data_IF_397526833429
#
_entry.id   IF_397526833429
#
_cell.length_a   1.000
_cell.length_b   1.000
_cell.length_c   1.000
_cell.angle_alpha   90.00
_cell.angle_beta   90.00
_cell.angle_gamma   90.00
#
_symmetry.space_group_name_H-M   'P 1'
#
loop_
_entity.id
_entity.type
_entity.pdbx_description
1 polymer ?
#
# COMPACT_ATOMS: atom_id res chain seq x y z
N UNK A 1 3.22 -19.00 -26.73
CA UNK A 1 2.72 -18.36 -28.00
C UNK A 1 2.84 -17.66 -29.10
N UNK A 2 3.20 -16.33 -28.12
CA UNK A 2 4.17 -15.09 -29.09
C UNK A 2 5.70 -15.44 -29.46
N UNK A 3 6.35 -16.51 -28.81
CA UNK A 3 7.75 -16.46 -29.67
C UNK A 3 7.66 -17.62 -30.73
N UNK A 4 6.65 -18.24 -30.89
CA UNK A 4 5.93 -18.76 -32.80
C UNK A 4 6.00 -17.83 -33.99
N UNK A 5 5.66 -16.54 -33.49
CA UNK A 5 5.38 -16.14 -34.70
C UNK A 5 6.50 -14.99 -35.49
N UNK A 6 7.80 -15.15 -34.66
CA UNK A 6 8.75 -14.57 -35.11
C UNK A 6 9.85 -15.08 -35.88
N UNK A 7 9.46 -16.83 -35.59
CA UNK A 7 10.36 -18.00 -36.41
C UNK A 7 9.97 -17.98 -37.49
N UNK A 8 9.09 -17.39 -38.83
CA UNK A 8 8.55 -18.01 -39.94
C UNK A 8 10.11 -17.80 -41.16
N UNK A 9 11.41 -17.70 -40.86
CA UNK A 9 12.03 -17.26 -42.04
C UNK A 9 13.45 -17.44 -41.76
N UNK A 10 13.84 -17.35 -41.06
CA UNK A 10 15.24 -17.36 -40.40
C UNK A 10 15.81 -18.58 -40.32
N UNK A 11 17.39 -19.16 -40.95
CA UNK A 11 17.97 -20.47 -40.69
C UNK A 11 18.34 -20.63 -39.38
N UNK A 12 18.66 -22.21 -39.03
CA UNK A 12 18.69 -22.47 -37.36
C UNK A 12 19.80 -21.41 -36.93
N UNK A 13 20.72 -21.19 -37.58
CA UNK A 13 22.00 -20.93 -36.69
C UNK A 13 21.52 -18.97 -36.85
N UNK A 14 20.90 -18.75 -37.18
CA UNK A 14 20.58 -17.08 -37.29
C UNK A 14 19.35 -16.70 -36.18
N UNK A 15 18.76 -17.86 -35.95
CA UNK A 15 17.77 -17.55 -34.94
C UNK A 15 18.25 -18.15 -33.75
N UNK A 16 19.35 -19.02 -33.71
CA UNK A 16 20.27 -19.07 -32.27
C UNK A 16 20.91 -17.68 -32.34
N UNK A 17 21.42 -17.23 -32.70
CA UNK A 17 22.31 -15.80 -32.83
C UNK A 17 21.22 -14.88 -32.46
N UNK A 18 19.43 -14.78 -32.88
CA UNK A 18 19.05 -13.64 -33.09
C UNK A 18 18.48 -13.69 -31.09
N UNK A 19 18.08 -14.98 -30.79
CA UNK A 19 17.70 -15.37 -29.13
C UNK A 19 19.28 -15.19 -28.36
N UNK A 20 20.71 -15.26 -28.50
CA UNK A 20 21.32 -15.18 -27.70
C UNK A 20 21.01 -13.31 -27.16
N UNK A 21 21.26 -12.67 -28.56
CA UNK A 21 21.12 -11.46 -28.51
C UNK A 21 20.19 -10.85 -27.99
N UNK A 22 18.85 -11.17 -27.55
CA UNK A 22 17.78 -11.34 -27.04
C UNK A 22 17.96 -11.26 -25.74
N UNK A 23 18.85 -12.35 -25.19
CA UNK A 23 19.44 -12.88 -23.76
C UNK A 23 20.44 -11.82 -23.14
N UNK A 24 21.07 -11.07 -24.32
CA UNK A 24 21.97 -10.14 -23.52
C UNK A 24 21.79 -8.81 -23.11
N UNK A 25 20.54 -8.78 -23.51
CA UNK A 25 19.17 -7.64 -23.37
C UNK A 25 18.42 -8.01 -22.15
N UNK A 26 18.40 -8.97 -21.56
CA UNK A 26 17.88 -9.38 -20.40
C UNK A 26 18.94 -9.10 -18.93
N UNK A 27 18.10 -9.05 -17.88
CA UNK A 27 18.49 -8.97 -16.36
C UNK A 27 17.81 -9.50 -15.76
N UNK A 28 18.63 -10.06 -14.82
CA UNK A 28 17.96 -11.03 -13.40
C UNK A 28 18.54 -10.86 -12.44
N UNK A 29 17.95 -10.93 -11.50
CA UNK A 29 17.54 -10.59 -10.15
C UNK A 29 17.43 -11.42 -9.35
N UNK A 30 17.72 -11.79 -8.05
CA UNK A 30 17.72 -12.92 -7.02
C UNK A 30 17.98 -12.61 -5.67
N UNK A 31 17.02 -12.09 -5.03
CA UNK A 31 17.03 -11.98 -3.49
C UNK A 31 16.17 -12.33 -3.23
N UNK A 32 16.99 -12.85 -1.81
CA UNK A 32 16.06 -13.51 0.00
C UNK A 32 16.24 -12.81 0.99
N UNK A 33 15.09 -12.53 1.19
CA UNK A 33 14.72 -11.78 2.43
C UNK A 33 14.31 -12.91 3.40
N UNK A 34 15.11 -12.79 4.67
CA UNK A 34 14.26 -13.57 5.95
C UNK A 34 14.61 -12.52 6.65
N UNK A 35 13.24 -12.63 7.63
CA UNK A 35 13.39 -11.81 8.86
C UNK A 35 12.34 -12.47 10.05
N UNK A 36 12.37 -12.00 11.21
CA UNK A 36 11.80 -12.64 12.26
C UNK A 36 11.26 -11.03 12.86
N UNK A 37 9.79 -11.14 13.75
CA UNK A 37 9.13 -10.07 13.88
C UNK A 37 8.60 -10.63 15.69
N UNK A 38 8.65 -9.33 16.25
CA UNK A 38 7.31 -10.02 17.56
C UNK A 38 6.47 -8.60 17.55
N UNK A 39 5.63 -8.75 18.00
CA UNK A 39 4.44 -7.88 18.45
C UNK A 39 3.95 -7.55 19.43
N UNK A 40 3.74 -6.79 20.43
CA UNK A 40 3.14 -5.90 21.38
C UNK A 40 1.65 -6.15 21.41
N UNK A 41 0.77 -7.35 21.35
CA UNK A 41 -0.48 -7.50 21.18
C UNK A 41 -1.17 -6.57 22.78
N UNK A 42 -2.20 -6.10 22.78
CA UNK A 42 -2.95 -5.20 23.80
C UNK A 42 -3.79 -6.56 24.22
N UNK A 43 -3.40 -7.16 25.05
CA UNK A 43 -4.68 -7.89 25.88
C UNK A 43 -5.74 -7.52 26.16
N UNK A 44 -5.68 -6.04 26.60
CA UNK A 44 -6.87 -4.80 26.91
C UNK A 44 -7.75 -4.10 25.87
N UNK A 45 -7.50 -4.61 24.53
CA UNK A 45 -7.89 -4.12 23.36
C UNK A 45 -9.68 -4.41 23.28
N UNK A 46 -10.30 -3.21 23.53
CA UNK A 46 -11.51 -3.02 22.83
C UNK A 46 -12.04 -3.51 21.76
N UNK A 47 -11.38 -3.60 20.51
CA UNK A 47 -11.68 -4.06 19.36
C UNK A 47 -11.10 -5.35 18.92
N UNK A 48 -10.51 -6.23 20.34
CA UNK A 48 -9.36 -7.55 19.62
C UNK A 48 -9.72 -8.07 21.14
N UNK A 49 -10.44 -8.29 22.00
CA UNK A 49 -10.38 -8.79 23.52
C UNK A 49 -9.90 -10.34 23.33
N UNK A 50 -9.02 -10.06 24.12
CA UNK A 50 -7.83 -11.78 24.54
C UNK A 50 -7.75 -12.02 22.76
N UNK A 51 -7.26 -11.09 21.76
CA UNK A 51 -6.44 -11.62 20.71
C UNK A 51 -7.98 -12.36 19.61
N UNK A 52 -8.96 -12.52 19.97
CA UNK A 52 -10.35 -13.69 19.70
C UNK A 52 -10.69 -13.07 18.17
N UNK A 53 -10.56 -11.65 18.06
CA UNK A 53 -11.22 -10.90 16.45
C UNK A 53 -10.50 -11.09 15.25
N UNK A 54 -9.53 -10.65 15.38
CA UNK A 54 -8.48 -10.31 14.80
C UNK A 54 -7.35 -11.94 14.46
N UNK A 55 -6.82 -12.33 15.59
CA UNK A 55 -6.02 -13.16 15.66
C UNK A 55 -4.37 -13.03 14.71
N UNK A 56 -4.36 -11.52 15.76
CA UNK A 56 -3.11 -11.36 15.35
C UNK A 56 -2.02 -12.41 16.29
N UNK A 57 -0.62 -12.62 15.06
CA UNK A 57 0.31 -13.23 15.66
C UNK A 57 1.26 -12.16 16.33
N UNK A 58 1.27 -13.21 17.21
CA UNK A 58 2.05 -12.01 17.84
C UNK A 58 4.12 -12.62 18.01
N UNK A 59 4.35 -13.23 17.37
CA UNK A 59 5.75 -13.65 16.32
C UNK A 59 5.49 -13.87 15.22
N UNK A 60 6.40 -13.51 14.13
CA UNK A 60 6.15 -14.31 12.78
C UNK A 60 7.82 -14.42 12.42
N UNK A 61 8.09 -15.49 12.06
CA UNK A 61 9.41 -15.77 10.89
C UNK A 61 9.05 -15.97 9.31
N UNK A 62 9.78 -14.88 8.75
CA UNK A 62 9.55 -15.06 7.09
C UNK A 62 10.49 -15.28 6.37
N UNK A 63 10.82 -16.40 5.67
CA UNK A 63 11.57 -16.34 4.46
C UNK A 63 10.71 -16.03 2.81
N UNK A 64 11.49 -14.81 1.97
CA UNK A 64 10.43 -14.69 1.10
C UNK A 64 11.60 -14.40 -0.33
N UNK A 65 11.05 -15.45 -0.95
CA UNK A 65 12.41 -15.03 -2.28
C UNK A 65 11.71 -14.32 -3.52
N UNK A 66 12.73 -13.56 -3.86
CA UNK A 66 12.42 -12.25 -4.43
C UNK A 66 12.60 -12.58 -6.33
N UNK A 67 12.46 -13.28 -7.14
CA UNK A 67 13.04 -12.96 -8.72
C UNK A 67 12.12 -12.21 -9.49
N UNK A 68 13.05 -10.92 -10.15
CA UNK A 68 13.36 -10.06 -11.14
C UNK A 68 13.62 -10.94 -12.33
N UNK A 69 12.69 -10.75 -13.32
CA UNK A 69 13.89 -11.16 -15.09
C UNK A 69 13.01 -9.70 -15.52
N UNK A 70 13.56 -9.02 -16.02
CA UNK A 70 13.45 -8.18 -17.29
C UNK A 70 14.54 -8.70 -18.40
N UNK A 71 13.50 -7.89 -19.69
CA UNK A 71 13.85 -8.25 -21.17
C UNK A 71 13.26 -7.04 -21.61
N UNK A 72 14.54 -5.81 -22.25
CA UNK A 72 13.86 -4.77 -22.69
C UNK A 72 14.88 -4.55 -24.38
N UNK A 73 14.23 -4.46 -25.13
CA UNK A 73 14.09 -4.19 -26.96
C UNK A 73 13.79 -2.66 -26.98
N UNK A 74 14.13 -2.18 -27.73
CA UNK A 74 13.72 -0.69 -28.52
C UNK A 74 11.60 -0.87 -29.20
N UNK A 75 11.63 -2.37 -29.32
CA UNK A 75 10.15 -2.35 -29.71
C UNK A 75 8.95 -2.57 -29.09
N UNK A 76 9.97 -3.85 -27.57
CA UNK A 76 9.22 -4.35 -26.53
C UNK A 76 9.68 -4.37 -25.04
N UNK A 77 9.04 -4.57 -24.58
CA UNK A 77 9.79 -5.12 -22.97
C UNK A 77 8.58 -6.10 -21.98
N UNK A 78 9.58 -6.72 -21.55
CA UNK A 78 8.95 -7.81 -20.55
C UNK A 78 9.14 -7.81 -19.43
N UNK A 79 8.67 -7.98 -18.54
CA UNK A 79 9.13 -7.54 -16.90
C UNK A 79 8.30 -8.91 -16.17
N UNK A 80 8.99 -9.83 -15.36
CA UNK A 80 8.26 -10.93 -14.52
C UNK A 80 8.85 -10.91 -13.23
N UNK A 81 7.95 -10.39 -11.92
CA UNK A 81 8.61 -10.43 -10.85
C UNK A 81 7.88 -11.92 -10.09
N UNK A 82 8.31 -13.30 -10.11
CA UNK A 82 7.48 -14.28 -9.03
C UNK A 82 7.88 -13.71 -8.13
N UNK A 83 7.44 -14.06 -6.65
CA UNK A 83 7.19 -14.25 -5.26
C UNK A 83 7.07 -15.50 -4.95
N UNK A 84 7.89 -16.12 -3.68
CA UNK A 84 7.43 -17.06 -2.74
C UNK A 84 8.11 -17.04 -1.38
N UNK A 85 7.01 -17.09 -0.42
CA UNK A 85 6.80 -16.98 1.07
C UNK A 85 6.35 -17.96 1.62
N UNK A 86 7.70 -18.67 2.77
CA UNK A 86 7.39 -18.78 3.42
C UNK A 86 6.74 -18.34 5.06
N UNK A 87 5.70 -18.50 5.96
CA UNK A 87 5.52 -17.44 7.13
C UNK A 87 5.43 -18.76 8.24
N UNK A 88 6.16 -18.43 8.88
CA UNK A 88 5.75 -19.21 10.48
C UNK A 88 5.35 -17.86 11.55
N UNK A 89 3.85 -18.55 11.97
CA UNK A 89 3.48 -17.59 12.79
C UNK A 89 3.50 -18.15 14.30
N UNK A 90 3.36 -17.50 15.18
CA UNK A 90 3.12 -17.61 16.71
C UNK A 90 1.92 -17.29 17.03
N UNK A 91 1.00 -17.47 17.47
CA UNK A 91 -0.07 -17.65 18.25
C UNK A 91 0.11 -18.03 19.75
N UNK A 92 0.49 -17.08 21.00
CA UNK A 92 0.23 -17.23 21.93
C UNK A 92 -0.52 -18.86 22.24
N UNK A 93 -1.53 -19.18 23.03
CA UNK A 93 -2.17 -20.58 22.98
C UNK A 93 -2.46 -21.19 22.09
N UNK A 94 -2.76 -20.66 20.62
CA UNK A 94 -3.18 -21.64 19.86
C UNK A 94 -2.10 -22.63 19.39
N UNK A 95 -0.73 -22.20 19.50
CA UNK A 95 0.10 -23.16 18.75
C UNK A 95 0.54 -22.12 17.62
N UNK A 96 2.10 -22.61 16.51
CA UNK A 96 2.17 -22.16 15.62
C UNK A 96 1.23 -22.45 14.27
N UNK A 97 0.97 -21.45 13.21
CA UNK A 97 0.67 -21.66 11.80
C UNK A 97 1.70 -21.74 11.29
N UNK A 98 1.92 -22.59 10.22
CA UNK A 98 2.77 -22.53 8.80
C UNK A 98 1.93 -21.64 7.98
N UNK A 99 2.72 -20.99 6.39
CA UNK A 99 1.87 -20.89 5.46
C UNK A 99 2.93 -20.58 4.65
N UNK A 100 2.93 -21.04 3.23
CA UNK A 100 3.30 -20.93 2.02
C UNK A 100 2.61 -20.33 1.01
N UNK A 101 3.03 -19.66 0.52
CA UNK A 101 2.76 -18.26 -0.59
C UNK A 101 3.24 -18.46 -1.82
N UNK A 102 2.50 -18.62 -3.24
CA UNK A 102 3.87 -18.02 -4.23
C UNK A 102 2.43 -16.67 -5.33
N UNK A 103 2.70 -15.98 -5.65
CA UNK A 103 2.46 -15.48 -6.50
C UNK A 103 3.28 -14.44 -7.43
N UNK A 104 3.09 -14.01 -8.92
CA UNK A 104 3.36 -13.13 -9.39
C UNK A 104 3.22 -11.25 -9.15
N UNK A 105 4.24 -10.74 -9.01
CA UNK A 105 3.84 -9.12 -8.25
C UNK A 105 3.65 -8.81 -9.58
N UNK A 106 4.42 -9.14 -10.19
CA UNK A 106 4.73 -8.03 -11.71
C UNK A 106 4.69 -9.05 -12.68
N UNK A 107 3.97 -9.09 -13.84
CA UNK A 107 3.83 -10.07 -15.24
C UNK A 107 3.71 -9.02 -16.36
N UNK A 108 4.45 -8.18 -17.00
CA UNK A 108 4.34 -7.11 -17.70
C UNK A 108 4.73 -7.29 -19.25
N UNK A 109 3.83 -7.45 -20.34
CA UNK A 109 4.64 -6.79 -21.82
C UNK A 109 4.20 -5.79 -22.33
N UNK A 110 5.15 -4.77 -22.38
CA UNK A 110 5.00 -3.82 -22.55
C UNK A 110 5.39 -3.56 -24.57
N UNK A 111 4.96 -2.93 -25.49
CA UNK A 111 4.91 -2.80 -26.65
C UNK A 111 4.90 -1.29 -26.92
N UNK A 112 6.15 -0.79 -28.07
CA UNK A 112 6.31 0.54 -28.48
C UNK A 112 6.28 0.32 -30.07
N UNK A 113 5.05 0.69 -30.66
CA UNK A 113 4.51 0.48 -31.83
C UNK A 113 4.99 1.84 -32.49
N UNK A 114 5.26 2.84 -31.59
CA UNK A 114 5.95 4.22 -32.07
C UNK A 114 6.67 4.49 -30.70
N UNK A 115 7.59 5.24 -31.15
CA UNK A 115 7.99 6.20 -30.25
C UNK A 115 7.45 6.67 -29.05
N UNK A 116 6.14 7.48 -29.44
CA UNK A 116 5.32 8.02 -28.86
C UNK A 116 4.25 7.15 -28.17
N UNK A 117 4.05 5.89 -28.48
CA UNK A 117 3.29 5.00 -27.57
C UNK A 117 3.68 4.05 -26.95
N UNK A 118 3.16 3.54 -25.95
CA UNK A 118 3.36 2.70 -25.38
C UNK A 118 1.95 1.60 -25.04
N UNK A 119 1.77 0.40 -25.06
CA UNK A 119 0.42 -0.59 -24.88
C UNK A 119 1.12 -1.87 -24.07
N UNK A 120 0.64 -1.94 -23.15
CA UNK A 120 1.28 -2.39 -21.74
C UNK A 120 -0.16 -3.93 -21.73
N UNK A 121 0.05 -4.87 -21.40
CA UNK A 121 -0.71 -5.83 -20.87
C UNK A 121 -0.41 -6.76 -20.09
N UNK A 122 -1.06 -7.04 -19.03
CA UNK A 122 -0.26 -8.00 -17.84
C UNK A 122 -0.64 -7.31 -16.06
N UNK A 123 0.06 -7.87 -15.47
CA UNK A 123 -0.25 -7.24 -13.96
C UNK A 123 1.00 -6.58 -13.51
N UNK A 124 0.50 -5.36 -13.15
CA UNK A 124 1.77 -4.19 -12.84
C UNK A 124 1.28 -3.55 -11.26
N UNK A 125 2.60 -2.97 -10.67
CA UNK A 125 2.15 -2.02 -9.60
C UNK A 125 2.12 -0.64 -9.98
N UNK A 126 0.69 0.11 -10.20
CA UNK A 126 0.46 1.34 -10.17
C UNK A 126 0.28 2.55 -9.58
N UNK A 127 1.46 3.31 -9.01
CA UNK A 127 1.84 4.57 -8.55
C UNK A 127 1.87 5.09 -9.00
N UNK A 128 1.56 6.66 -8.33
CA UNK A 128 1.40 7.86 -8.90
C UNK A 128 1.47 8.85 -7.72
N UNK A 129 1.93 9.79 -7.58
CA UNK A 129 1.76 10.97 -6.97
C UNK A 129 3.16 11.26 -6.11
N UNK A 130 3.46 12.41 -5.46
CA UNK A 130 4.64 12.68 -4.68
C UNK A 130 4.66 12.53 -3.14
N UNK A 131 3.86 11.86 -2.98
CA UNK A 131 3.27 12.27 -0.84
C UNK A 131 4.25 10.84 -0.91
N UNK A 132 5.01 11.15 0.35
CA UNK A 132 5.70 9.87 1.52
C UNK A 132 4.75 8.83 1.91
N UNK A 133 3.62 9.23 2.74
CA UNK A 133 2.95 8.29 3.54
C UNK A 133 1.59 8.04 2.79
N UNK A 134 0.67 8.64 2.02
CA UNK A 134 -0.17 8.53 1.79
C UNK A 134 -0.45 9.02 0.33
N UNK A 135 -1.42 8.19 -0.64
CA UNK A 135 -1.88 8.99 -1.75
C UNK A 135 -3.37 8.86 -2.11
N UNK A 136 -3.53 10.17 -1.87
CA UNK A 136 -5.31 10.51 -1.68
C UNK A 136 -5.74 10.16 -3.91
N UNK A 137 -4.46 10.53 -4.30
CA UNK A 137 -4.70 10.70 -5.51
C UNK A 137 -4.60 9.55 -6.69
N UNK A 138 -4.75 8.38 -5.88
CA UNK A 138 -4.44 7.03 -6.40
C UNK A 138 -5.99 6.45 -5.99
N UNK A 139 -6.51 5.66 -7.24
CA UNK A 139 -7.72 5.26 -7.08
C UNK A 139 -7.46 3.97 -6.37
N UNK A 140 -6.20 3.20 -7.17
CA UNK A 140 -5.98 1.84 -6.89
C UNK A 140 -5.38 1.74 -5.25
N UNK A 141 -4.28 2.38 -5.21
CA UNK A 141 -3.41 2.29 -4.00
C UNK A 141 -3.78 3.59 -3.06
N UNK A 142 -4.25 3.88 -2.45
CA UNK A 142 -4.37 4.42 -1.00
C UNK A 142 -3.10 4.48 -0.22
N UNK A 143 -2.38 3.74 0.10
CA UNK A 143 -0.56 3.67 0.35
C UNK A 143 0.37 3.76 -0.59
N UNK A 144 1.19 3.95 -0.52
CA UNK A 144 2.00 4.33 -1.41
C UNK A 144 3.46 3.22 -1.28
N UNK A 145 3.52 2.15 -0.38
CA UNK A 145 4.17 1.20 0.03
C UNK A 145 5.46 1.68 0.91
N UNK A 146 5.46 3.13 0.53
CA UNK A 146 7.12 3.24 1.31
C UNK A 146 7.26 3.80 2.42
N UNK A 147 5.51 3.20 3.31
CA UNK A 147 5.85 3.07 5.18
C UNK A 147 6.16 1.97 5.71
N UNK A 148 6.25 0.94 4.74
CA UNK A 148 7.18 -0.50 5.01
C UNK A 148 8.45 -0.78 3.96
N UNK A 149 9.23 -0.96 3.76
CA UNK A 149 10.70 -0.93 2.96
C UNK A 149 10.59 -2.52 2.40
N UNK A 150 9.92 -2.93 3.43
CA UNK A 150 10.15 -4.43 3.67
C UNK A 150 8.93 -5.21 2.58
N UNK A 151 7.90 -4.72 2.26
CA UNK A 151 6.60 -4.86 1.67
C UNK A 151 6.51 -4.53 0.62
N UNK A 152 6.67 -5.12 -0.55
CA UNK A 152 6.11 -4.48 -1.75
C UNK A 152 4.58 -4.32 -1.84
N UNK A 153 4.31 -3.73 -2.72
CA UNK A 153 2.56 -3.33 -3.20
C UNK A 153 2.49 -4.86 -4.09
N UNK A 154 0.96 -4.89 -4.43
CA UNK A 154 0.61 -6.31 -4.82
C UNK A 154 0.50 -5.53 -6.22
N UNK A 155 0.79 -5.67 -7.18
CA UNK A 155 0.07 -5.65 -8.49
C UNK A 155 -1.26 -6.28 -8.87
N UNK A 156 -1.49 -5.32 -9.49
CA UNK A 156 -3.40 -5.71 -10.22
C UNK A 156 -3.32 -6.17 -12.05
N UNK A 157 -4.18 -6.87 -12.38
CA UNK A 157 -3.94 -6.97 -13.85
C UNK A 157 -4.50 -5.65 -14.63
N UNK A 158 -3.84 -5.41 -15.61
CA UNK A 158 -4.26 -4.21 -16.24
C UNK A 158 -4.21 -4.24 -17.63
N UNK A 159 -4.70 -3.50 -18.86
CA UNK A 159 -4.24 -3.47 -19.91
C UNK A 159 -4.13 -1.98 -19.75
N UNK A 160 -3.09 -0.87 -20.36
CA UNK A 160 -2.74 0.34 -20.51
C UNK A 160 -2.23 0.86 -21.92
N UNK A 161 -2.52 2.16 -22.46
CA UNK A 161 -2.12 2.27 -23.19
C UNK A 161 -1.57 4.27 -23.14
N UNK A 162 -0.24 4.42 -23.19
CA UNK A 162 0.53 5.66 -22.70
C UNK A 162 0.68 6.05 -24.26
N UNK A 163 0.18 7.41 -23.97
CA UNK A 163 0.83 8.26 -25.60
C UNK A 163 1.70 9.33 -24.84
N UNK A 164 2.47 9.80 -25.60
CA UNK A 164 3.38 10.63 -25.23
C UNK A 164 3.96 11.68 -26.33
N UNK A 165 2.80 12.61 -26.90
CA UNK A 165 2.98 13.50 -28.12
C UNK A 165 4.18 14.15 -27.49
N UNK A 166 4.57 14.75 -26.59
CA UNK A 166 5.84 15.31 -26.56
C UNK A 166 6.55 15.09 -25.20
N UNK A 167 7.62 15.67 -24.68
CA UNK A 167 8.66 15.08 -23.53
C UNK A 167 7.88 15.72 -22.08
N UNK A 168 7.12 16.68 -22.62
CA UNK A 168 6.11 17.35 -21.16
C UNK A 168 4.83 16.44 -21.23
N UNK A 169 4.50 15.93 -22.12
CA UNK A 169 2.72 15.78 -21.83
C UNK A 169 2.72 14.37 -22.01
N UNK A 170 2.31 13.33 -21.06
CA UNK A 170 1.59 12.28 -21.28
C UNK A 170 0.20 11.95 -21.00
N UNK A 171 -0.61 10.97 -21.91
CA UNK A 171 -2.11 11.02 -21.67
C UNK A 171 -1.73 9.16 -21.72
N UNK A 172 -2.91 8.45 -20.09
CA UNK A 172 -2.79 7.27 -20.16
C UNK A 172 -4.59 6.66 -20.01
N UNK A 173 -4.46 5.81 -20.69
CA UNK A 173 -5.42 4.98 -20.55
C UNK A 173 -5.87 3.62 -19.67
N UNK A 174 -6.08 3.02 -19.18
CA UNK A 174 -5.97 2.27 -17.98
C UNK A 174 -7.38 1.25 -17.85
N UNK A 175 -7.36 0.03 -18.27
CA UNK A 175 -8.27 -0.85 -17.80
C UNK A 175 -7.84 -1.77 -16.78
N UNK A 176 -8.48 -1.99 -15.32
CA UNK A 176 -8.22 -3.08 -14.23
C UNK A 176 -8.83 -4.14 -14.50
N UNK A 177 -8.69 -4.95 -14.59
CA UNK A 177 -9.46 -6.21 -14.78
C UNK A 177 -10.27 -6.89 -13.46
N UNK A 178 -11.13 -7.30 -13.39
CA UNK A 178 -11.97 -8.07 -12.30
C UNK A 178 -11.56 -7.40 -11.01
N UNK A 179 -11.12 -8.00 -10.13
CA UNK A 179 -10.67 -7.75 -8.43
C UNK A 179 -8.87 -7.33 -8.82
N UNK A 180 -8.74 -7.70 -9.98
CA UNK A 180 -7.22 -7.35 -10.18
C UNK A 180 -6.30 -8.05 -10.10
N UNK A 181 -6.70 -9.49 -9.21
CA UNK A 181 -5.87 -10.44 -8.93
C UNK A 181 -6.31 -11.53 -8.97
N UNK A 182 -5.46 -12.85 -9.72
CA UNK A 182 -5.68 -14.11 -9.66
C UNK A 182 -6.07 -14.91 -8.69
N UNK A 183 -7.23 -15.92 -8.57
CA UNK A 183 -7.27 -16.69 -8.09
C UNK A 183 -6.10 -17.35 -6.92
N UNK A 184 -5.33 -17.09 -6.95
CA UNK A 184 -4.55 -18.02 -5.98
C UNK A 184 -3.78 -16.95 -4.89
N UNK A 185 -4.48 -15.49 -4.97
CA UNK A 185 -4.03 -14.36 -4.21
C UNK A 185 -5.08 -14.22 -3.41
N UNK A 186 -5.30 -14.77 -2.12
CA UNK A 186 -5.88 -14.99 -1.18
C UNK A 186 -6.56 -13.85 -0.07
N UNK A 187 -6.23 -12.31 -0.44
CA UNK A 187 -6.27 -11.25 -0.14
C UNK A 187 -6.71 -10.66 -1.06
N UNK A 188 -8.00 -10.85 -1.09
CA UNK A 188 -9.03 -9.44 -1.38
C UNK A 188 -9.35 -8.56 -0.82
N UNK A 189 -8.29 -7.51 -1.41
CA UNK A 189 -8.59 -5.93 -0.64
C UNK A 189 -9.62 -5.42 -1.95
N UNK A 190 -10.58 -5.10 -1.04
CA UNK A 190 -12.11 -4.10 -1.52
C UNK A 190 -11.44 -3.37 -2.77
N UNK A 191 -10.15 -2.38 -2.32
CA UNK A 191 -9.48 -2.07 -3.86
C UNK A 191 -9.20 -1.91 -4.75
N UNK A 192 -9.34 -3.60 -5.38
CA UNK A 192 -8.92 -4.05 -6.90
C UNK A 192 -10.35 -4.69 -7.42
N UNK A 193 -11.33 -3.75 -7.33
CA UNK A 193 -12.30 -4.28 -8.51
C UNK A 193 -12.53 -3.24 -10.03
N UNK A 194 -12.76 -4.29 -10.64
CA UNK A 194 -12.66 -3.77 -12.31
C UNK A 194 -12.82 -1.95 -12.61
N UNK A 195 -11.56 -1.12 -12.52
CA UNK A 195 -11.53 -0.36 -12.88
C UNK A 195 -11.23 0.17 -14.12
N UNK A 196 -11.68 1.56 -15.10
CA UNK A 196 -11.03 2.29 -15.89
C UNK A 196 -10.93 3.39 -15.27
N UNK A 197 -9.52 3.88 -16.16
CA UNK A 197 -9.37 5.37 -15.65
C UNK A 197 -8.32 6.34 -16.64
N UNK A 198 -8.54 7.12 -16.84
CA UNK A 198 -7.46 7.85 -17.98
C UNK A 198 -6.96 9.32 -16.98
N UNK A 199 -5.47 9.33 -17.17
CA UNK A 199 -4.74 9.87 -16.57
C UNK A 199 -3.76 10.82 -17.12
N UNK A 200 -3.56 12.38 -17.00
CA UNK A 200 -2.94 12.93 -18.08
C UNK A 200 -1.97 13.59 -16.74
N UNK A 201 -0.52 13.47 -17.34
CA UNK A 201 0.20 13.64 -16.61
C UNK A 201 0.89 15.09 -17.63
N UNK A 202 1.61 15.96 -16.65
CA UNK A 202 2.10 17.60 -17.53
C UNK A 202 3.47 17.50 -16.80
N UNK A 203 5.03 17.79 -17.07
CA UNK A 203 6.38 17.16 -16.61
C UNK A 203 6.86 18.53 -17.35
N UNK A 204 6.71 19.84 -16.56
CA UNK A 204 7.88 20.88 -16.91
C UNK A 204 9.50 20.49 -16.36
N UNK A 205 10.58 21.52 -16.21
CA UNK A 205 11.36 20.98 -15.98
C UNK A 205 12.07 21.03 -14.43
N UNK A 206 11.43 21.90 -13.19
CA UNK A 206 11.44 21.80 -11.89
C UNK A 206 9.55 21.06 -11.18
N UNK A 207 8.59 20.60 -12.04
CA UNK A 207 7.50 20.88 -11.57
C UNK A 207 6.81 19.98 -12.53
N UNK A 208 5.77 18.93 -11.51
CA UNK A 208 5.13 17.93 -12.60
C UNK A 208 3.42 17.99 -11.96
N UNK A 209 2.51 17.88 -12.93
CA UNK A 209 1.60 18.02 -12.65
C UNK A 209 0.41 16.42 -13.16
N UNK A 210 -0.15 15.82 -12.36
CA UNK A 210 -0.98 15.05 -12.76
C UNK A 210 -2.90 14.99 -12.70
N UNK A 211 -3.28 14.76 -13.33
CA UNK A 211 -4.96 14.56 -13.15
C UNK A 211 -5.50 13.60 -13.64
N UNK A 212 -6.17 12.59 -12.78
CA UNK A 212 -7.21 11.29 -12.96
C UNK A 212 -8.22 11.38 -12.85
N UNK A 213 -9.09 10.78 -13.67
CA UNK A 213 -10.96 10.18 -13.66
C UNK A 213 -10.73 8.81 -13.75
N UNK A 214 -11.38 8.33 -12.88
CA UNK A 214 -11.52 6.93 -12.73
C UNK A 214 -13.14 6.14 -12.72
N UNK A 215 -13.31 5.50 -12.91
CA UNK A 215 -15.04 4.19 -12.59
C UNK A 215 -14.40 3.48 -12.37
N UNK A 216 -15.14 2.75 -11.48
CA UNK A 216 -15.01 1.53 -10.84
C UNK A 216 -16.67 0.54 -11.61
N UNK A 217 -16.30 -0.03 -12.14
CA UNK A 217 -17.93 -1.42 -12.65
C UNK A 217 -19.12 -1.47 -11.91
N UNK A 218 -18.57 -1.60 -10.57
CA UNK A 218 -19.61 -1.43 -9.20
C UNK A 218 -19.97 -0.73 -8.96
N UNK A 219 -19.83 0.78 -9.14
CA UNK A 219 -19.86 2.07 -8.93
C UNK A 219 -20.71 2.99 -9.97
N UNK A 220 -21.36 3.54 -9.60
CA UNK A 220 -22.26 4.12 -10.50
C UNK A 220 -21.25 5.88 -11.00
N UNK A 221 -20.70 6.48 -10.10
CA UNK A 221 -20.35 7.43 -9.48
C UNK A 221 -18.67 7.36 -10.19
N UNK A 222 -18.10 8.41 -10.40
CA UNK A 222 -16.38 8.37 -10.99
C UNK A 222 -16.06 9.16 -9.85
N UNK A 223 -14.39 9.04 -9.71
CA UNK A 223 -13.43 9.55 -8.77
C UNK A 223 -12.63 10.44 -9.90
N UNK A 224 -12.45 11.35 -9.08
CA UNK A 224 -11.26 12.34 -9.68
C UNK A 224 -10.19 12.44 -8.80
N UNK A 225 -8.86 12.55 -9.91
CA UNK A 225 -7.56 12.45 -8.38
C UNK A 225 -6.93 13.57 -8.82
N UNK A 226 -5.92 13.89 -8.56
CA UNK A 226 -5.35 15.53 -9.02
C UNK A 226 -3.82 15.07 -8.09
N UNK A 227 -2.70 15.66 -7.96
CA UNK A 227 -1.58 15.49 -7.96
C UNK A 227 -0.84 16.59 -8.77
N UNK A 228 0.38 17.63 -7.50
CA UNK A 228 1.54 18.12 -8.33
C UNK A 228 2.16 18.36 -7.46
N UNK A 229 3.41 18.50 -7.49
CA UNK A 229 5.49 18.91 -6.68
C UNK A 229 6.05 19.86 -8.08
N UNK A 230 6.66 20.18 -6.74
CA UNK A 230 7.65 21.61 -8.09
C UNK A 230 8.30 21.40 -6.90
N UNK A 231 9.75 21.33 -6.93
CA UNK A 231 11.17 22.12 -6.65
C UNK A 231 11.47 23.62 -7.22
N UNK A 232 12.22 24.00 -5.65
CA UNK A 232 12.30 25.38 -5.30
C UNK A 232 13.57 25.38 -4.93
N UNK A 233 14.67 26.07 -5.92
CA UNK A 233 15.98 25.64 -5.80
C UNK A 233 16.37 24.72 -5.84
N UNK A 234 17.19 23.99 -5.16
CA UNK A 234 18.09 22.51 -4.84
C UNK A 234 17.64 21.63 -3.72
N UNK A 235 16.66 22.25 -3.06
CA UNK A 235 16.73 21.68 -1.75
C UNK A 235 15.12 21.34 -1.20
N UNK A 236 14.72 22.44 -1.62
CA UNK A 236 12.79 22.62 -1.21
C UNK A 236 11.91 22.01 -2.52
N UNK A 237 11.27 20.70 -1.90
CA UNK A 237 10.35 20.17 -2.31
C UNK A 237 8.99 20.68 -2.07
N UNK A 238 8.09 20.87 -2.76
CA UNK A 238 6.55 21.31 -2.29
C UNK A 238 5.65 20.25 -3.33
N UNK A 239 4.96 19.53 -2.47
CA UNK A 239 3.60 18.90 -3.39
C UNK A 239 2.20 19.03 -2.41
N UNK A 240 1.14 18.54 -3.66
CA UNK A 240 0.01 18.56 -2.78
C UNK A 240 -0.74 17.34 -3.83
N UNK A 241 -1.92 16.57 -3.05
CA UNK A 241 -2.36 16.04 -3.98
C UNK A 241 -4.20 15.84 -3.35
N UNK A 242 -4.58 14.94 -3.74
CA UNK A 242 -5.92 15.04 -3.67
C UNK A 242 -6.99 14.07 -4.63
N UNK A 243 -7.88 13.17 -4.17
CA UNK A 243 -8.37 12.74 -4.35
C UNK A 243 -10.43 13.08 -4.04
N UNK A 244 -11.76 12.96 -4.95
CA UNK A 244 -12.53 13.68 -4.75
C UNK A 244 -13.09 12.16 -5.63
N UNK A 245 -14.21 12.06 -4.56
CA UNK A 245 -15.41 10.70 -5.33
C UNK A 245 -17.14 11.46 -4.53
N UNK A 246 -18.15 10.61 -4.90
CA UNK A 246 -19.28 10.50 -4.56
C UNK A 246 -19.78 9.54 -3.92
N UNK A 247 -20.16 9.42 -2.71
CA UNK A 247 -20.35 8.61 -2.01
C UNK A 247 -19.67 7.75 -0.89
N UNK A 248 -19.84 6.85 -0.07
CA UNK A 248 -18.33 6.00 0.87
C UNK A 248 -19.65 4.68 1.02
N UNK A 249 -18.69 3.47 1.22
CA UNK A 249 -18.78 2.05 1.69
C UNK A 249 -18.53 2.08 3.07
N UNK A 250 -17.68 2.95 3.34
CA UNK A 250 -17.53 3.10 5.15
C UNK A 250 -18.48 2.82 5.82
N UNK A 251 -18.53 1.89 7.16
CA UNK A 251 -19.60 1.97 8.08
C UNK A 251 -19.42 2.78 9.47
N UNK A 252 -20.03 3.46 9.78
CA UNK A 252 -20.60 4.46 11.08
C UNK A 252 -21.00 3.82 11.72
N UNK A 253 -20.40 4.57 12.89
CA UNK A 253 -21.33 3.66 14.87
C UNK A 253 -22.26 4.40 14.66
N UNK A 254 -23.76 3.40 14.82
CA UNK A 254 -25.12 4.49 14.65
C UNK A 254 -25.10 3.62 16.88
N UNK A 255 -25.96 4.50 17.16
CA UNK A 255 -26.83 3.56 18.47
C UNK A 255 -27.90 3.21 18.51
N UNK A 256 -27.90 1.65 19.00
CA UNK A 256 -28.98 0.96 18.43
C UNK A 256 -29.88 0.46 19.82
N UNK A 257 -30.94 0.31 20.23
CA UNK A 257 -31.26 -0.53 21.56
C UNK A 257 -31.29 -1.78 21.64
N UNK A 258 -29.52 -2.62 21.52
CA UNK A 258 -29.23 -3.93 21.40
C UNK A 258 -28.20 -3.92 22.75
N UNK A 259 -27.72 -5.58 22.93
CA UNK A 259 -26.91 -5.74 24.08
C UNK A 259 -25.41 -5.04 23.78
N UNK A 260 -24.90 -4.60 22.78
CA UNK A 260 -23.97 -4.03 22.70
C UNK A 260 -24.34 -2.18 22.42
N UNK A 261 -25.52 -1.59 22.50
CA UNK A 261 -25.62 -0.12 22.42
C UNK A 261 -25.42 0.13 21.31
N UNK A 262 -25.40 -1.01 19.59
CA UNK A 262 -24.89 -0.25 18.90
C UNK A 262 -24.67 -1.13 17.67
N UNK A 263 -24.74 -0.56 15.94
CA UNK A 263 -23.87 -1.32 15.33
C UNK A 263 -23.26 0.04 14.36
N UNK A 264 -22.27 -0.98 13.50
CA UNK A 264 -21.72 -0.05 12.43
C UNK A 264 -22.34 -0.43 11.02
N UNK A 265 -22.86 0.81 10.70
CA UNK A 265 -23.88 0.99 9.18
C UNK A 265 -23.43 1.44 8.67
N UNK A 266 -23.49 1.86 7.01
CA UNK A 266 -23.75 2.24 5.97
C UNK A 266 -24.79 3.65 6.39
N UNK A 267 -24.01 4.61 6.06
CA UNK A 267 -24.55 5.97 6.20
C UNK A 267 -25.52 6.28 4.93
N UNK A 268 -26.31 6.05 4.41
CA UNK A 268 -27.31 6.48 2.88
C UNK A 268 -27.63 7.69 2.50
N UNK A 269 -27.28 8.72 3.74
CA UNK A 269 -27.36 10.62 3.41
C UNK A 269 -25.92 10.35 3.22
N UNK A 270 -25.06 9.87 2.72
CA UNK A 270 -23.61 10.31 2.72
C UNK A 270 -23.70 9.51 1.19
N UNK A 271 -24.06 8.86 0.48
CA UNK A 271 -24.47 8.24 -0.52
C UNK A 271 -24.21 9.22 -2.09
N UNK A 272 -25.18 10.34 -1.42
CA UNK A 272 -24.94 11.79 -2.47
C UNK A 272 -23.63 13.00 -2.06
N UNK A 273 -23.06 12.55 -0.85
CA UNK A 273 -22.06 13.36 -0.77
C UNK A 273 -21.06 13.46 -0.98
N UNK A 274 -20.07 14.81 -1.54
CA UNK A 274 -19.09 14.54 -1.99
C UNK A 274 -17.45 14.28 -0.78
N UNK A 275 -17.47 13.30 -1.14
CA UNK A 275 -16.15 12.66 -0.22
C UNK A 275 -14.53 12.97 -0.82
N UNK A 276 -13.52 13.59 0.35
CA UNK A 276 -12.21 14.08 -0.32
C UNK A 276 -11.64 13.77 0.80
N UNK A 277 -10.32 13.03 -0.51
CA UNK A 277 -8.83 12.91 0.72
C UNK A 277 -8.26 13.80 -0.31
N UNK A 278 -7.15 15.10 0.64
CA UNK A 278 -6.19 15.77 0.50
C UNK A 278 -5.21 16.22 1.36
N UNK A 279 -4.29 15.98 0.75
CA UNK A 279 -2.96 16.19 1.27
C UNK A 279 -2.06 16.94 0.43
N UNK A 280 -1.17 17.72 1.40
CA UNK A 280 -0.18 18.68 1.00
C UNK A 280 1.42 18.37 2.20
N UNK A 281 2.46 18.88 1.31
CA UNK A 281 3.30 18.96 2.00
C UNK A 281 4.65 19.55 1.34
N UNK A 282 5.93 18.86 2.46
CA UNK A 282 7.05 19.01 1.52
C UNK A 282 7.93 18.11 1.84
N UNK A 283 9.56 18.29 1.38
CA UNK A 283 10.43 17.82 1.83
C UNK A 283 11.73 19.01 1.78
N UNK A 284 12.52 19.10 2.66
CA UNK A 284 13.76 19.56 2.87
C UNK A 284 15.28 18.86 2.92
N UNK A 285 16.04 18.82 2.22
CA UNK A 285 17.02 18.28 2.03
C UNK A 285 18.23 19.55 2.78
N UNK A 286 18.97 18.77 4.21
CA UNK A 286 20.14 20.02 4.16
C UNK A 286 21.58 19.94 3.47
N UNK A 287 22.13 20.42 4.01
CA UNK A 287 23.20 20.45 3.98
C UNK A 287 24.55 19.27 4.12
N UNK A 288 23.81 18.37 5.53
CA UNK A 288 24.16 17.19 5.95
C UNK A 288 23.77 16.12 5.66
N UNK A 289 23.00 16.19 4.02
CA UNK A 289 21.94 15.29 3.54
C UNK A 289 20.89 14.48 3.64
N UNK A 290 20.76 15.07 4.96
CA UNK A 290 19.34 14.44 5.24
C UNK A 290 18.00 15.59 5.17
N UNK A 291 17.15 14.52 4.72
CA UNK A 291 16.21 14.93 4.14
C UNK A 291 14.80 14.93 5.18
N UNK A 292 14.39 15.95 5.62
CA UNK A 292 13.13 16.09 6.68
C UNK A 292 11.53 16.18 5.54
N UNK A 293 10.64 15.46 5.67
CA UNK A 293 9.62 15.56 5.08
C UNK A 293 8.55 15.99 6.05
N UNK A 294 7.27 16.86 5.93
CA UNK A 294 6.02 17.23 6.45
C UNK A 294 5.02 17.30 5.69
N UNK A 295 4.36 16.48 6.11
CA UNK A 295 2.83 16.03 5.45
C UNK A 295 1.17 15.77 6.45
N UNK A 296 0.68 17.10 5.68
CA UNK A 296 -0.68 17.23 6.90
C UNK A 296 -1.75 16.45 5.41
N UNK A 297 -2.42 15.52 6.22
CA UNK A 297 -3.50 14.68 5.49
C UNK A 297 -5.19 15.33 5.74
N UNK A 298 -6.20 16.02 5.09
CA UNK A 298 -7.54 15.96 5.72
C UNK A 298 -8.29 15.31 4.72
N UNK A 299 -9.09 14.01 5.27
CA UNK A 299 -9.74 12.94 4.84
C UNK A 299 -11.30 13.35 5.48
N UNK A 300 -12.63 13.57 4.55
CA UNK A 300 -13.49 14.45 5.65
C UNK A 300 -14.44 12.35 5.68
N UNK A 301 -13.75 11.39 4.60
CA UNK A 301 -14.61 10.56 5.70
C UNK A 301 -14.31 9.70 6.67
N UNK A 302 -13.55 9.83 7.10
CA UNK A 302 -13.08 9.46 8.69
C UNK A 302 -14.45 9.94 9.67
N UNK A 303 -14.41 9.70 10.37
CA UNK A 303 -14.93 10.01 11.90
C UNK A 303 -14.50 10.65 12.36
N UNK A 304 -15.34 12.34 12.80
CA UNK A 304 -14.93 13.14 13.91
C UNK A 304 -15.27 12.96 15.33
N UNK A 305 -14.42 13.38 16.12
CA UNK A 305 -14.35 13.16 17.25
C UNK A 305 -16.00 12.36 18.06
N UNK A 306 -17.29 12.31 17.87
CA UNK A 306 -18.53 12.47 18.56
C UNK A 306 -18.61 10.74 17.85
N UNK A 307 -18.29 10.67 16.68
CA UNK A 307 -18.25 9.49 15.99
C UNK A 307 -17.45 8.49 16.18
N UNK A 308 -16.16 9.17 16.70
CA UNK A 308 -14.90 7.82 16.92
C UNK A 308 -15.13 7.64 18.64
N UNK A 309 -15.77 8.36 19.61
CA UNK A 309 -16.15 8.35 20.82
C UNK A 309 -17.43 7.19 21.08
N UNK A 310 -18.04 7.62 20.07
CA UNK A 310 -19.66 6.34 19.80
C UNK A 310 -18.80 4.97 19.17
N UNK A 311 -17.84 5.06 18.26
CA UNK A 311 -17.32 3.93 17.93
C UNK A 311 -16.56 2.85 18.79
N UNK A 312 -15.84 4.12 19.92
CA UNK A 312 -15.14 2.90 21.12
C UNK A 312 -16.20 2.47 22.32
N UNK A 313 -17.04 3.36 22.44
CA UNK A 313 -18.29 3.13 23.16
C UNK A 313 -18.87 1.55 22.81
N UNK A 314 -19.55 1.76 21.83
CA UNK A 314 -20.34 0.01 21.23
C UNK A 314 -19.00 -0.69 21.32
N UNK A 315 -17.48 -0.79 20.79
CA UNK A 315 -16.76 -1.44 20.51
C UNK A 315 -16.44 -1.97 22.02
N UNK A 316 -16.84 -1.19 23.41
CA UNK A 316 -16.46 -1.66 24.91
C UNK A 316 -17.32 -2.02 25.00
N UNK A 317 -19.06 -1.60 24.92
CA UNK A 317 -19.64 -2.67 25.55
C UNK A 317 -19.51 -4.48 24.55
N UNK A 318 -19.42 -4.00 23.37
CA UNK A 318 -19.13 -5.51 22.80
C UNK A 318 -18.05 -6.03 23.45
N UNK A 319 -17.11 -5.86 23.84
CA UNK A 319 -15.64 -6.37 24.39
C UNK A 319 -16.63 -6.77 25.90
N UNK A 320 -17.16 -5.75 26.24
CA UNK A 320 -17.63 -6.12 27.67
C UNK A 320 -18.54 -7.71 27.38
N UNK A 321 -19.59 -7.46 26.42
CA UNK A 321 -20.57 -8.87 26.45
C UNK A 321 -19.62 -10.21 25.90
N UNK A 322 -18.43 -10.10 25.37
CA UNK A 322 -17.27 -11.25 25.24
C UNK A 322 -16.66 -11.79 26.48
N UNK A 323 -16.63 -10.99 27.41
CA UNK A 323 -15.62 -11.38 28.68
C UNK A 323 -16.46 -12.00 29.64
N UNK A 324 -17.67 -12.25 29.79
CA UNK A 324 -18.79 -13.45 30.12
C UNK A 324 -19.86 -13.95 29.55
N UNK A 325 -19.98 -15.55 29.27
CA UNK A 325 -20.61 -16.39 29.19
C UNK A 325 -21.92 -15.39 28.39
N UNK A 326 -22.34 -15.63 27.28
CA UNK A 326 -23.88 -14.53 26.80
C UNK A 326 -24.50 -14.95 25.43
N UNK A 327 -25.39 -15.06 25.76
CA UNK A 327 -26.22 -15.48 24.35
C UNK A 327 -26.11 -14.75 23.31
N UNK A 328 -25.88 -13.25 23.87
CA UNK A 328 -25.41 -11.83 22.92
C UNK A 328 -23.73 -12.34 22.25
N UNK A 329 -22.81 -13.07 22.31
CA UNK A 329 -21.62 -13.45 22.04
C UNK A 329 -21.32 -13.36 20.63
N UNK A 330 -22.30 -13.78 19.79
CA UNK A 330 -22.48 -14.15 18.18
C UNK A 330 -22.07 -12.74 18.09
N UNK A 331 -23.89 -11.53 18.17
CA UNK A 331 -23.82 -10.10 18.07
C UNK A 331 -22.31 -9.17 18.41
N UNK A 332 -22.27 -9.55 19.48
CA UNK A 332 -20.41 -8.93 19.88
C UNK A 332 -19.64 -9.23 18.78
N UNK A 333 -19.18 -10.22 18.51
CA UNK A 333 -18.12 -10.83 17.81
C UNK A 333 -18.11 -10.26 16.45
N UNK A 334 -19.91 -10.53 15.88
CA UNK A 334 -20.05 -9.56 14.79
C UNK A 334 -19.97 -7.94 14.22
N UNK A 335 -19.93 -7.28 15.72
CA UNK A 335 -19.84 -5.87 16.18
C UNK A 335 -18.68 -5.52 15.81
N UNK A 336 -17.82 -6.01 16.55
CA UNK A 336 -16.02 -5.65 16.44
C UNK A 336 -15.34 -6.14 14.97
N UNK A 337 -16.11 -7.01 14.88
CA UNK A 337 -15.69 -7.75 13.69
C UNK A 337 -16.29 -6.11 12.27
N UNK A 338 -16.95 -6.14 12.76
CA UNK A 338 -17.65 -4.74 11.45
C UNK A 338 -16.84 -3.39 12.29
N UNK A 339 -16.55 -2.98 13.40
CA UNK A 339 -15.27 -2.60 13.57
C UNK A 339 -14.41 -2.26 12.91
N UNK A 340 -13.85 -3.62 12.82
CA UNK A 340 -12.21 -3.64 12.46
C UNK A 340 -12.41 -3.54 10.77
N UNK A 341 -13.34 -3.92 10.55
CA UNK A 341 -13.53 -3.87 9.26
C UNK A 341 -14.38 -3.01 8.28
N UNK A 342 -14.36 -1.57 8.89
CA UNK A 342 -15.25 -0.70 8.70
C UNK A 342 -15.34 -0.21 7.34
N UNK A 343 -14.20 -0.14 6.75
CA UNK A 343 -13.93 0.36 5.07
C UNK A 343 -13.21 1.87 5.06
N UNK A 344 -12.76 2.01 6.04
CA UNK A 344 -11.97 3.25 6.39
C UNK A 344 -10.74 2.86 6.01
N UNK A 345 -10.00 3.59 5.24
CA UNK A 345 -8.68 3.81 5.56
C UNK A 345 -7.71 3.98 6.51
N UNK A 346 -7.88 5.18 6.94
CA UNK A 346 -7.78 5.99 8.06
C UNK A 346 -9.07 6.16 9.02
N UNK A 347 -8.78 6.18 10.52
CA UNK A 347 -9.85 6.02 11.14
C UNK A 347 -10.57 7.69 11.68
N UNK A 348 -9.48 8.49 11.92
CA UNK A 348 -9.29 10.11 11.74
C UNK A 348 -9.72 10.58 10.33
N UNK A 349 -10.31 12.17 10.65
CA UNK A 349 -10.19 12.80 9.70
C UNK A 349 -8.63 13.71 9.02
N UNK A 350 -8.16 13.83 10.21
CA UNK A 350 -6.62 14.76 10.16
C UNK A 350 -5.95 14.24 10.72
N UNK A 351 -4.19 14.02 9.69
CA UNK A 351 -3.27 13.58 10.11
C UNK A 351 -1.87 14.14 9.82
N UNK A 352 -1.12 14.49 10.93
CA UNK A 352 0.07 14.80 10.52
C UNK A 352 1.18 13.90 10.16
N UNK A 353 2.56 13.79 9.30
CA UNK A 353 3.12 13.05 9.02
C UNK A 353 4.39 13.58 9.23
N UNK A 354 5.50 13.31 10.17
CA UNK A 354 6.75 13.66 9.61
C UNK A 354 7.95 12.45 9.20
N UNK A 355 9.06 12.62 8.70
CA UNK A 355 9.83 11.87 8.38
C UNK A 355 11.26 12.42 8.21
N UNK A 356 12.02 12.20 8.77
CA UNK A 356 13.51 12.12 8.57
C UNK A 356 14.20 10.91 8.11
N UNK A 357 14.92 11.04 7.15
CA UNK A 357 15.91 10.13 6.59
C UNK A 357 17.34 10.69 6.22
N UNK A 358 18.10 9.98 6.73
CA UNK A 358 19.60 10.32 5.41
C UNK A 358 19.62 9.89 3.69
N UNK A 359 20.39 10.31 3.02
CA UNK A 359 21.00 10.08 1.90
C UNK A 359 21.77 8.42 1.85
N UNK A 360 21.11 7.71 1.39
CA UNK A 360 21.60 6.59 0.77
C UNK A 360 23.27 6.76 0.72
N UNK A 361 24.05 6.33 1.00
CA UNK A 361 25.71 6.47 0.72
C UNK A 361 26.28 5.21 0.73
N UNK A 362 27.08 4.69 0.38
CA UNK A 362 27.77 3.59 -0.24
C UNK A 362 28.45 2.64 0.83
N UNK A 363 28.89 3.28 1.94
CA UNK A 363 29.74 3.34 3.29
C UNK A 363 28.91 2.78 4.16
N UNK A 364 27.55 3.85 4.45
CA UNK A 364 27.07 3.94 5.50
C UNK A 364 25.78 3.28 5.43
N UNK A 365 24.78 3.03 7.11
CA UNK A 365 23.64 2.64 6.75
C UNK A 365 22.45 3.86 6.86
N UNK A 366 21.94 2.81 5.76
CA UNK A 366 20.69 3.82 5.44
C UNK A 366 19.48 3.79 6.35
N UNK A 367 19.13 4.65 7.42
CA UNK A 367 18.06 4.80 8.00
C UNK A 367 16.54 5.85 7.88
N UNK A 368 15.60 5.82 8.58
CA UNK A 368 14.44 6.72 8.25
C UNK A 368 13.53 6.72 9.56
N UNK A 369 12.98 7.64 10.34
CA UNK A 369 12.44 7.81 11.06
C UNK A 369 10.80 8.39 10.85
N UNK A 370 10.07 7.66 10.99
CA UNK A 370 8.91 8.52 10.83
C UNK A 370 7.68 8.80 12.07
N UNK A 371 6.90 9.44 11.86
CA UNK A 371 6.19 9.52 13.13
C UNK A 371 4.58 10.25 12.21
N UNK A 372 3.49 9.60 12.66
CA UNK A 372 1.70 9.64 11.63
C UNK A 372 1.54 10.09 13.53
N UNK A 373 0.42 11.06 13.14
CA UNK A 373 -0.37 11.42 14.05
C UNK A 373 -1.81 11.85 13.82
N UNK A 374 -2.66 10.99 14.57
CA UNK A 374 -4.34 11.26 14.60
C UNK A 374 -4.69 12.52 15.17
N UNK A 375 -4.98 13.98 14.61
CA UNK A 375 -5.11 15.04 15.12
C UNK A 375 -6.55 15.13 15.60
N UNK A 376 -7.20 13.99 15.55
CA UNK A 376 -8.54 13.99 16.31
C UNK A 376 -8.34 13.27 17.54
N UNK A 377 -7.94 12.27 17.58
CA UNK A 377 -7.89 11.13 19.26
C UNK A 377 -6.69 11.64 19.70
N UNK A 378 -5.81 11.90 19.24
CA UNK A 378 -4.18 12.53 19.29
C UNK A 378 -3.41 11.31 19.63
N UNK A 379 -3.44 10.36 19.15
CA UNK A 379 -2.39 9.25 19.09
C UNK A 379 -1.69 9.15 17.79
N UNK A 380 -0.83 8.78 17.67
CA UNK A 380 0.23 8.09 16.80
C UNK A 380 1.25 6.79 17.10
N UNK A 381 1.38 6.96 15.38
CA UNK A 381 2.90 5.31 15.63
C UNK A 381 4.46 6.49 15.11
N UNK A 382 4.80 6.01 16.32
CA UNK A 382 6.70 6.27 15.40
C UNK A 382 6.86 5.06 14.91
N UNK A 383 8.01 5.58 13.84
CA UNK A 383 8.61 3.88 13.42
C UNK A 383 9.94 4.61 12.91
N UNK A 384 10.92 3.63 13.06
CA UNK A 384 12.30 3.60 12.62
C UNK A 384 12.86 2.22 12.00
N UNK A 385 13.34 2.59 11.08
CA UNK A 385 13.94 1.89 9.69
C UNK A 385 15.56 2.27 9.97
N UNK A 386 16.45 0.92 10.00
CA UNK A 386 17.95 0.86 9.04
C UNK A 386 18.13 -0.47 8.71
N UNK A 387 18.82 0.03 7.57
CA UNK A 387 19.48 -0.94 6.83
C UNK A 387 21.10 -0.83 6.33
N UNK A 388 21.97 -1.74 7.04
CA UNK A 388 23.22 -1.93 6.62
C UNK A 388 23.99 -2.90 5.66
N UNK A 389 24.73 -2.24 5.32
CA UNK A 389 25.23 -3.24 3.87
C UNK A 389 26.60 -3.79 4.28
N UNK A 390 26.21 -4.89 5.09
CA UNK A 390 27.44 -6.05 5.25
C UNK A 390 28.67 -6.50 4.38
N UNK A 391 28.07 -6.85 3.52
CA UNK A 391 28.65 -7.33 2.21
C UNK A 391 28.44 -6.62 0.63
N UNK A 392 28.69 -6.50 -0.39
CA UNK A 392 28.20 -6.32 -1.48
C UNK A 392 27.11 -6.86 -1.69
N UNK A 393 26.58 -8.01 -1.07
CA UNK A 393 25.53 -8.76 -1.63
C UNK A 393 24.44 -9.35 -0.37
N UNK A 394 25.07 -8.46 0.58
CA UNK A 394 24.12 -8.78 1.86
C UNK A 394 24.17 -7.74 2.79
N UNK A 395 22.39 -7.15 3.35
CA UNK A 395 22.11 -6.47 3.68
C UNK A 395 21.24 -6.86 5.39
N UNK A 396 21.49 -6.24 6.57
CA UNK A 396 20.97 -6.58 7.63
C UNK A 396 20.17 -5.51 8.08
N UNK A 397 19.01 -5.47 8.36
CA UNK A 397 18.00 -4.22 8.82
C UNK A 397 17.28 -4.66 9.73
N UNK A 398 16.40 -3.50 10.36
CA UNK A 398 16.03 -3.60 11.46
C UNK A 398 14.65 -2.62 11.24
N UNK A 399 13.20 -3.05 11.84
CA UNK A 399 12.43 -1.94 11.25
C UNK A 399 11.63 -1.81 13.31
N UNK A 400 11.84 -0.63 13.96
CA UNK A 400 10.94 -0.29 15.23
C UNK A 400 9.70 -0.01 14.93
N UNK A 401 8.52 0.15 15.50
CA UNK A 401 7.48 0.71 15.76
C UNK A 401 6.97 1.01 16.76
N UNK A 402 6.27 1.81 17.16
CA UNK A 402 5.70 2.23 18.74
C UNK A 402 4.38 3.03 18.25
N UNK A 403 3.44 2.59 18.85
CA UNK A 403 2.19 3.26 19.36
C UNK A 403 2.08 3.42 20.31
N UNK A 404 1.27 5.02 20.51
CA UNK A 404 0.73 5.72 21.95
C UNK A 404 -0.59 6.21 21.61
N UNK A 405 -0.94 6.39 22.56
CA UNK A 405 -2.68 7.06 23.03
C UNK A 405 -3.94 5.87 24.04
N UNK A 406 -4.72 6.66 24.23
CA UNK A 406 -5.27 5.38 25.14
C UNK A 406 -5.64 4.15 24.71
N UNK A 407 -6.85 3.20 25.02
CA UNK A 407 -7.46 2.58 24.58
C UNK A 407 -8.44 2.63 23.64
N UNK A 408 -8.60 4.10 23.73
CA UNK A 408 -9.80 4.52 22.92
C UNK A 408 -9.22 5.38 21.48
N UNK A 409 -8.04 4.99 21.43
CA UNK A 409 -7.49 5.71 19.84
C UNK A 409 -6.61 4.48 19.25
N UNK A 410 -7.21 5.52 17.74
CA UNK A 410 -6.60 4.42 16.62
C UNK A 410 -5.28 3.49 16.53
N UNK A 411 -4.27 4.29 16.61
CA UNK A 411 -3.10 3.75 16.82
C UNK A 411 -2.39 2.79 17.69
N UNK A 412 -3.04 2.72 19.00
CA UNK A 412 -2.89 2.14 20.17
C UNK A 412 -3.92 1.46 20.66
N UNK A 413 -4.95 0.76 20.04
CA UNK A 413 -5.96 -0.10 19.98
C UNK A 413 -5.55 -1.43 20.20
N UNK A 414 -4.85 -1.83 18.98
CA UNK A 414 -4.48 -3.18 18.69
C UNK A 414 -3.06 -3.37 19.13
N UNK A 415 -2.44 -2.79 18.98
CA UNK A 415 -0.73 -2.78 19.07
C UNK A 415 -0.14 -1.72 20.24
N UNK A 416 1.00 -1.78 20.96
CA UNK A 416 1.91 -1.34 21.76
C UNK A 416 2.84 -1.09 20.69
N UNK A 417 3.35 -2.21 20.31
CA UNK A 417 4.91 -1.99 19.26
C UNK A 417 5.22 -3.33 18.48
N UNK A 418 6.44 -3.04 17.84
CA UNK A 418 6.69 -4.31 17.20
C UNK A 418 7.98 -3.93 16.50
N UNK A 419 8.65 -5.07 16.14
CA UNK A 419 10.56 -5.59 16.09
C UNK A 419 9.96 -6.18 15.06
N UNK A 420 10.89 -5.77 14.05
CA UNK A 420 11.15 -6.64 12.83
C UNK A 420 12.49 -6.57 12.66
N UNK A 421 13.28 -7.47 12.43
CA UNK A 421 14.77 -7.45 12.04
C UNK A 421 14.86 -8.92 10.97
N UNK A 422 15.86 -8.77 10.47
CA UNK A 422 16.38 -9.17 8.66
C UNK A 422 17.24 -9.19 8.24
N UNK A 423 17.60 -10.17 7.22
CA UNK A 423 18.59 -9.96 6.45
C UNK A 423 18.02 -10.18 5.29
N UNK A 424 18.76 -9.02 4.06
CA UNK A 424 18.51 -9.18 2.27
C UNK A 424 19.59 -9.79 1.69
N UNK A 425 19.62 -11.11 0.85
CA UNK A 425 20.79 -11.33 0.03
C UNK A 425 20.63 -11.44 -1.42
N UNK A 426 21.62 -11.21 -2.13
CA UNK A 426 21.46 -10.77 -3.87
C UNK A 426 22.29 -11.55 -4.24
N UNK A 427 21.70 -12.43 -4.53
CA UNK A 427 22.41 -13.66 -5.17
C UNK A 427 22.77 -13.92 -6.60
N UNK A 428 21.98 -12.86 -7.68
CA UNK A 428 22.41 -12.96 -9.11
C UNK A 428 22.17 -10.88 -8.88
#
# INVERSE_FOLDING_TARGET
MLVGLLAGGLGTNAKAQAFQELLEQGSAGLQVLALDSERGLRENSLLNPGNRIARLPAGQTEVEGRLDLKLATDTFEVSLKPRARFEWRRFGETGPETRLDAWVNQGLVTLYPVQSLAVSLGRDVLMWGPSNFRSPSNPIYFENGRNNPMRELRGVDVAQATWSPTQALSLSLLHQFGDGRGDWQWEKEDGFKALSLMKVDYTAEASVVGLNASKRWTHARPRFGAFGQTTIGEALLLYAEGGLRQGTSALYPERLPNAVGGAFLPRHARDHRLIYSALAGGGYTLDSGHTVYLEYLSNNEGYRWADGARYFDIASSAASVLATPSPDAALAGQTLGAALNNGLALLGRHYLFLQVQNNPTDTGPTWQLRYALNLVDGSGQASAYAEWNIWSRLALFAVGVMHHGGNRTEFHSLLSQSILVGAKGYVL
#
